data_IF_597364613076
#
_entry.id   IF_597364613076
#
_cell.length_a   1.000
_cell.length_b   1.000
_cell.length_c   1.000
_cell.angle_alpha   90.00
_cell.angle_beta   90.00
_cell.angle_gamma   90.00
#
_symmetry.space_group_name_H-M   'P 1'
#
loop_
_entity.id
_entity.type
_entity.pdbx_description
1 polymer ?
#
# COMPACT_ATOMS: atom_id res chain seq x y z
N UNK A 1 -14.18 25.83 21.97
CA UNK A 1 -12.54 25.62 22.47
C UNK A 1 -11.85 26.93 21.96
N UNK A 2 -11.27 28.15 23.11
CA UNK A 2 -10.33 28.90 22.48
C UNK A 2 -9.02 28.65 22.57
N UNK A 3 -8.20 29.09 21.30
CA UNK A 3 -6.78 28.50 21.30
C UNK A 3 -6.25 29.78 22.81
N UNK A 4 -5.00 29.02 23.10
CA UNK A 4 -4.33 29.65 24.25
C UNK A 4 -3.38 30.94 23.34
N UNK A 5 -3.64 31.76 23.61
CA UNK A 5 -2.59 33.31 23.44
C UNK A 5 -1.33 33.25 24.42
N UNK A 6 -0.21 32.72 23.60
CA UNK A 6 1.66 32.97 24.00
C UNK A 6 1.37 34.66 24.77
N UNK A 7 2.07 35.33 25.50
CA UNK A 7 2.04 36.29 25.68
C UNK A 7 3.25 37.07 25.04
N UNK A 8 2.81 38.25 24.56
CA UNK A 8 4.13 39.10 23.60
C UNK A 8 4.70 39.59 24.49
N UNK A 9 4.85 39.24 25.76
CA UNK A 9 6.03 40.10 26.59
C UNK A 9 7.38 39.16 26.47
N UNK A 10 7.59 37.66 25.96
CA UNK A 10 8.52 37.03 25.80
C UNK A 10 9.65 37.29 24.26
N UNK A 11 8.98 38.01 23.25
CA UNK A 11 9.44 38.12 22.01
C UNK A 11 10.13 39.66 22.36
N UNK A 12 9.40 40.30 23.15
CA UNK A 12 10.10 41.51 23.18
C UNK A 12 11.57 41.96 24.02
N UNK A 13 11.66 40.72 24.76
CA UNK A 13 12.46 40.55 25.51
C UNK A 13 13.77 40.01 25.04
N UNK A 14 13.60 38.71 24.55
CA UNK A 14 14.47 38.15 23.50
C UNK A 14 15.44 39.24 22.20
N UNK A 15 14.53 40.24 21.73
CA UNK A 15 14.62 41.26 20.76
C UNK A 15 16.21 42.41 21.63
N UNK A 16 15.65 42.44 22.78
CA UNK A 16 16.67 43.64 23.50
C UNK A 16 17.86 42.81 24.00
N UNK A 17 17.81 41.63 24.28
CA UNK A 17 19.75 40.80 24.57
C UNK A 17 20.04 40.80 23.16
N UNK A 18 19.40 40.79 21.88
CA UNK A 18 20.29 40.48 20.74
C UNK A 18 20.63 42.29 20.60
N UNK A 19 20.26 43.19 20.56
CA UNK A 19 20.40 44.46 20.19
C UNK A 19 21.59 44.87 21.65
N UNK A 20 21.42 44.24 22.42
CA UNK A 20 22.67 45.01 23.86
C UNK A 20 23.93 44.05 23.31
N UNK A 21 23.75 42.87 22.67
CA UNK A 21 25.24 42.21 22.62
C UNK A 21 25.64 42.59 21.21
N UNK A 22 25.26 43.07 20.06
CA UNK A 22 25.85 43.62 18.97
C UNK A 22 25.98 45.32 19.56
N UNK A 23 26.02 46.27 20.26
CA UNK A 23 26.51 47.11 20.70
C UNK A 23 27.77 46.65 21.57
N UNK A 24 27.84 45.67 22.34
CA UNK A 24 29.42 45.26 22.85
C UNK A 24 30.18 44.75 22.22
N UNK A 25 29.75 44.19 20.65
CA UNK A 25 30.49 43.94 20.24
C UNK A 25 31.23 44.83 18.93
N UNK A 26 30.39 45.85 18.56
CA UNK A 26 30.70 46.86 17.88
C UNK A 26 31.35 48.44 18.93
N UNK A 27 31.21 48.50 19.81
CA UNK A 27 32.28 49.02 20.78
C UNK A 27 33.46 48.74 21.00
N UNK A 28 33.70 47.10 20.96
CA UNK A 28 34.77 46.55 21.08
C UNK A 28 35.91 46.31 19.57
N UNK A 29 34.99 46.50 18.45
CA UNK A 29 35.59 46.42 17.12
C UNK A 29 35.98 47.88 17.52
N UNK A 30 35.47 48.95 17.78
CA UNK A 30 35.69 50.30 17.53
C UNK A 30 37.23 50.52 18.39
N UNK A 31 37.30 50.36 19.76
CA UNK A 31 38.07 50.13 20.47
C UNK A 31 39.04 49.94 19.79
N UNK A 32 39.58 48.14 19.44
CA UNK A 32 40.34 47.80 18.56
C UNK A 32 40.76 48.62 17.38
N UNK A 33 40.27 49.15 16.70
CA UNK A 33 40.41 49.89 15.59
C UNK A 33 41.38 51.45 15.59
N UNK A 34 40.78 52.26 17.28
CA UNK A 34 41.48 53.35 17.73
C UNK A 34 43.03 53.06 18.51
N UNK A 35 43.00 51.90 18.57
CA UNK A 35 44.30 51.65 18.98
C UNK A 35 45.27 51.35 17.84
N UNK A 36 44.58 50.51 17.15
CA UNK A 36 45.75 50.72 15.58
C UNK A 36 45.88 51.63 15.00
N UNK A 37 44.83 52.97 15.32
CA UNK A 37 45.44 54.52 14.52
C UNK A 37 45.92 55.05 15.56
N UNK A 38 46.45 54.94 16.69
CA UNK A 38 47.46 55.38 17.42
C UNK A 38 48.36 55.52 17.55
N UNK A 39 49.43 54.83 16.84
CA UNK A 39 50.40 54.80 16.62
C UNK A 39 51.39 55.60 15.36
N UNK A 40 50.59 56.37 14.76
CA UNK A 40 51.15 57.09 13.33
C UNK A 40 52.27 58.61 13.95
N UNK A 41 52.24 58.74 15.32
CA UNK A 41 52.96 59.79 16.14
C UNK A 41 54.25 59.56 17.21
N UNK A 42 55.39 58.76 16.65
CA UNK A 42 56.14 58.63 17.63
C UNK A 42 57.02 58.68 17.39
N UNK A 43 58.71 59.39 17.79
CA UNK A 43 59.74 60.38 17.36
C UNK A 43 60.62 58.72 17.13
N UNK A 44 61.67 58.91 16.06
CA UNK A 44 62.73 57.75 15.42
C UNK A 44 63.09 56.91 16.81
N UNK A 45 63.44 57.15 18.04
CA UNK A 45 64.17 56.80 18.95
C UNK A 45 63.71 55.90 20.03
N UNK A 46 62.34 55.84 19.82
CA UNK A 46 61.30 54.97 20.69
C UNK A 46 60.88 53.80 20.46
N UNK A 47 61.09 53.24 18.73
CA UNK A 47 60.36 52.11 17.76
C UNK A 47 60.87 51.15 18.06
N UNK A 48 62.24 51.31 18.61
CA UNK A 48 62.68 50.02 18.66
C UNK A 48 62.79 49.16 20.36
N UNK A 49 62.20 50.07 20.95
CA UNK A 49 62.22 49.60 22.20
C UNK A 49 60.59 49.20 22.17
N UNK A 50 59.83 49.63 21.64
CA UNK A 50 58.35 49.02 21.78
C UNK A 50 57.79 48.36 21.14
N UNK A 51 58.34 47.92 19.88
CA UNK A 51 58.20 46.71 18.91
C UNK A 51 57.84 45.53 19.07
N UNK A 52 59.01 45.27 20.25
CA UNK A 52 58.99 44.08 21.11
C UNK A 52 58.18 43.64 21.82
N UNK A 53 58.01 44.77 22.87
CA UNK A 53 56.59 44.70 23.59
C UNK A 53 55.79 44.49 22.85
N UNK A 54 55.40 45.51 21.58
CA UNK A 54 53.88 44.86 21.34
C UNK A 54 53.65 43.87 20.33
N UNK A 55 55.05 43.29 19.97
CA UNK A 55 54.35 41.79 18.79
C UNK A 55 54.59 40.74 19.81
N UNK A 56 54.92 40.98 21.31
CA UNK A 56 54.31 39.63 22.12
C UNK A 56 52.83 40.11 23.33
N UNK A 57 52.68 41.43 23.17
CA UNK A 57 51.52 41.43 23.79
C UNK A 57 50.44 41.36 22.70
N UNK A 58 50.22 41.56 21.27
CA UNK A 58 49.45 41.57 20.16
C UNK A 58 49.35 40.03 19.93
N UNK A 59 50.24 38.77 20.15
CA UNK A 59 50.39 37.12 20.04
C UNK A 59 49.48 36.84 20.91
N UNK A 60 49.66 37.08 22.60
CA UNK A 60 48.74 36.85 23.31
C UNK A 60 47.27 37.46 23.66
N UNK A 61 46.95 38.52 22.78
CA UNK A 61 45.34 39.13 22.94
C UNK A 61 44.74 38.60 21.73
N UNK A 62 45.28 38.15 20.47
CA UNK A 62 45.17 37.31 19.69
C UNK A 62 44.46 35.89 19.37
N UNK A 63 45.50 35.20 20.78
CA UNK A 63 44.70 33.83 20.60
C UNK A 63 43.57 33.62 21.85
N UNK A 64 43.68 34.58 22.83
CA UNK A 64 42.63 34.64 23.18
C UNK A 64 41.15 35.34 22.87
N UNK A 65 41.32 36.37 22.43
CA UNK A 65 40.18 36.75 21.41
C UNK A 65 39.85 35.65 20.70
N UNK A 66 40.56 35.27 19.76
CA UNK A 66 40.17 33.92 18.80
C UNK A 66 39.19 33.01 19.52
N UNK A 67 39.85 32.66 20.74
CA UNK A 67 39.25 31.08 21.56
C UNK A 67 37.78 31.90 22.11
N UNK A 68 38.15 33.04 22.13
CA UNK A 68 36.50 33.33 22.62
C UNK A 68 35.47 33.60 21.38
N UNK A 69 35.82 34.26 20.73
CA UNK A 69 34.92 33.87 19.02
C UNK A 69 34.52 32.75 18.79
N UNK A 70 35.28 31.88 18.92
CA UNK A 70 35.23 30.39 18.47
C UNK A 70 34.33 29.85 19.77
N UNK A 71 34.09 30.26 20.56
CA UNK A 71 33.02 29.55 21.81
C UNK A 71 31.90 30.47 22.23
N UNK A 72 32.01 31.53 21.68
CA UNK A 72 30.91 32.06 21.18
C UNK A 72 29.95 32.19 19.89
N UNK A 73 30.90 31.31 19.00
CA UNK A 73 30.50 30.87 17.70
C UNK A 73 29.65 29.45 18.13
N UNK A 74 29.89 28.61 19.05
CA UNK A 74 29.79 27.08 19.25
C UNK A 74 27.54 27.60 19.96
N UNK A 75 28.38 28.94 20.68
CA UNK A 75 26.74 28.92 21.53
C UNK A 75 25.83 29.57 20.82
N UNK A 76 25.99 30.37 20.08
CA UNK A 76 25.09 30.73 18.73
C UNK A 76 24.82 29.84 18.06
N UNK A 77 25.08 28.56 17.66
CA UNK A 77 24.99 27.30 16.86
C UNK A 77 24.36 26.28 17.53
N UNK A 78 24.54 26.53 18.47
CA UNK A 78 23.50 25.67 19.60
C UNK A 78 22.26 26.10 19.95
N UNK A 79 21.88 27.64 20.12
CA UNK A 79 21.09 28.74 19.78
C UNK A 79 19.99 28.57 19.08
N UNK A 80 20.46 28.51 17.70
CA UNK A 80 19.81 27.87 16.66
C UNK A 80 19.30 26.36 16.12
N UNK A 81 20.39 25.84 16.79
CA UNK A 81 19.57 23.63 16.95
C UNK A 81 18.37 23.94 17.62
N UNK A 82 18.76 24.86 19.13
CA UNK A 82 17.28 24.82 19.71
C UNK A 82 16.25 25.29 19.20
N UNK A 83 16.23 26.47 18.71
CA UNK A 83 14.96 26.91 18.17
C UNK A 83 14.73 26.38 16.77
N UNK A 84 15.42 25.65 16.22
CA UNK A 84 14.70 24.67 14.88
C UNK A 84 14.48 23.47 15.78
N UNK A 85 14.51 23.17 16.69
CA UNK A 85 14.11 21.90 17.05
C UNK A 85 12.17 22.31 18.05
N UNK A 86 12.65 23.60 18.30
CA UNK A 86 11.42 24.18 19.15
C UNK A 86 9.96 24.37 17.86
N UNK A 87 10.39 25.39 16.91
CA UNK A 87 9.99 24.91 15.63
C UNK A 87 9.44 24.05 14.81
N UNK A 88 10.24 22.71 15.29
CA UNK A 88 9.29 21.40 14.54
C UNK A 88 8.61 20.53 14.95
N UNK A 89 9.17 21.26 16.68
CA UNK A 89 7.66 20.37 17.46
C UNK A 89 6.39 21.50 17.34
N UNK A 90 6.39 22.95 16.87
CA UNK A 90 5.45 23.13 16.79
C UNK A 90 4.34 23.18 15.70
N UNK A 91 5.61 22.71 14.42
CA UNK A 91 4.57 21.86 13.26
C UNK A 91 4.32 20.63 13.49
N UNK A 92 4.95 19.87 14.01
CA UNK A 92 4.49 18.76 14.49
C UNK A 92 3.32 18.07 15.42
N UNK A 93 3.04 19.75 16.54
CA UNK A 93 1.96 19.29 17.10
C UNK A 93 0.87 20.12 16.54
N UNK A 94 0.95 21.03 15.42
CA UNK A 94 -0.16 21.99 14.50
C UNK A 94 -0.30 20.31 13.78
N UNK A 95 0.04 19.91 13.13
CA UNK A 95 0.10 18.88 12.46
C UNK A 95 -0.72 17.48 13.11
N UNK A 96 -0.50 17.32 14.13
CA UNK A 96 -1.57 16.11 15.01
C UNK A 96 -2.53 17.10 15.60
N UNK A 97 -2.70 18.20 15.34
CA UNK A 97 -4.03 18.53 16.03
C UNK A 97 -4.83 18.72 14.73
N UNK A 98 -4.83 19.30 13.39
CA UNK A 98 -5.30 18.74 12.04
C UNK A 98 -5.75 17.36 11.74
N UNK A 99 -4.97 16.24 12.27
CA UNK A 99 -5.00 14.86 12.06
C UNK A 99 -6.26 14.23 13.12
N UNK A 100 -6.36 15.11 14.02
CA UNK A 100 -7.46 14.74 15.54
C UNK A 100 -8.65 15.69 14.76
N UNK A 101 -8.81 16.59 14.09
CA UNK A 101 -9.93 17.26 13.94
C UNK A 101 -10.61 16.63 12.48
N UNK A 102 -9.39 16.34 11.65
CA UNK A 102 -10.21 15.13 10.94
C UNK A 102 -10.93 14.18 10.60
N UNK A 103 -10.00 12.95 11.84
CA UNK A 103 -10.56 12.21 12.04
C UNK A 103 -11.96 12.67 13.17
N UNK A 104 -12.14 13.23 13.78
CA UNK A 104 -13.41 13.81 14.42
C UNK A 104 -14.23 14.24 13.31
N UNK A 105 -14.20 14.95 12.17
CA UNK A 105 -14.97 15.33 11.37
C UNK A 105 -15.11 14.04 10.45
N UNK A 106 -14.50 12.80 10.27
CA UNK A 106 -14.88 11.85 9.43
C UNK A 106 -15.80 10.62 10.71
N UNK A 107 -15.68 10.76 11.81
CA UNK A 107 -16.39 10.14 12.43
C UNK A 107 -17.92 10.96 12.46
N UNK A 108 -18.00 11.74 12.39
CA UNK A 108 -19.29 12.93 12.49
C UNK A 108 -20.04 12.65 10.89
N UNK A 109 -19.11 12.45 10.18
CA UNK A 109 -20.27 11.91 8.63
C UNK A 109 -20.39 10.71 8.89
N UNK A 110 -19.70 9.64 9.20
CA UNK A 110 -19.70 8.28 9.32
C UNK A 110 -21.13 8.31 10.71
N UNK A 111 -21.58 8.98 11.62
CA UNK A 111 -22.61 8.73 12.26
C UNK A 111 -23.82 9.51 11.47
N UNK A 112 -23.40 10.38 10.93
CA UNK A 112 -24.38 11.00 10.08
C UNK A 112 -25.03 9.91 8.91
N UNK A 113 -24.56 9.86 8.33
CA UNK A 113 -24.54 8.50 7.05
C UNK A 113 -25.42 7.37 7.93
N UNK A 114 -24.80 6.88 8.79
CA UNK A 114 -25.54 6.05 9.44
C UNK A 114 -26.83 5.90 10.08
N UNK A 115 -26.86 7.11 10.64
CA UNK A 115 -28.77 7.54 10.75
C UNK A 115 -29.73 7.85 9.81
N UNK A 116 -28.59 8.57 8.33
CA UNK A 116 -29.31 8.42 7.18
C UNK A 116 -30.00 7.17 6.45
N UNK A 117 -29.48 5.88 6.36
CA UNK A 117 -29.37 4.55 6.33
C UNK A 117 -30.84 4.23 7.03
N UNK A 118 -30.69 4.34 8.57
CA UNK A 118 -31.87 4.15 9.66
C UNK A 118 -33.10 4.71 9.29
N UNK A 119 -33.05 6.18 8.58
CA UNK A 119 -33.95 6.50 8.01
C UNK A 119 -34.69 5.92 6.93
N UNK A 120 -33.52 5.57 6.01
CA UNK A 120 -34.34 5.29 5.19
C UNK A 120 -34.43 3.75 5.08
N UNK A 121 -33.82 3.24 5.90
CA UNK A 121 -34.73 1.63 6.36
C UNK A 121 -35.98 1.83 6.78
N UNK A 122 -36.15 2.39 7.59
CA UNK A 122 -37.65 2.68 8.21
C UNK A 122 -38.29 3.30 7.25
N UNK A 123 -37.93 4.23 6.17
CA UNK A 123 -39.28 4.59 5.09
C UNK A 123 -39.42 3.48 4.43
N UNK A 124 -38.40 2.62 3.88
CA UNK A 124 -38.61 1.48 3.02
C UNK A 124 -39.75 0.12 3.67
N UNK A 125 -39.57 0.28 5.23
CA UNK A 125 -40.39 -0.68 5.81
C UNK A 125 -41.93 -0.52 6.08
N UNK A 126 -42.20 1.02 5.90
CA UNK A 126 -43.43 1.79 6.06
C UNK A 126 -44.03 1.45 4.28
N UNK A 127 -43.26 2.20 3.65
CA UNK A 127 -43.88 1.25 2.02
C UNK A 127 -43.72 0.25 2.09
N UNK A 128 -43.60 -0.73 2.04
CA UNK A 128 -43.40 -2.32 2.19
C UNK A 128 -44.86 -2.54 2.98
N UNK A 129 -45.14 -2.01 4.19
CA UNK A 129 -46.34 -2.39 4.91
C UNK A 129 -47.76 -1.74 4.33
N UNK A 130 -47.42 -0.50 3.47
CA UNK A 130 -48.19 -0.01 2.59
C UNK A 130 -48.97 -0.95 1.51
N UNK A 131 -47.84 -1.21 0.75
CA UNK A 131 -48.21 -2.10 -0.47
C UNK A 131 -48.26 -3.45 0.34
N UNK A 132 -48.15 -4.06 1.01
CA UNK A 132 -48.93 -4.60 1.61
C UNK A 132 -50.50 -4.92 1.74
N UNK A 133 -50.63 -3.98 2.29
CA UNK A 133 -52.17 -3.51 2.68
C UNK A 133 -52.81 -3.43 1.39
N UNK A 134 -52.30 -2.60 0.05
CA UNK A 134 -53.14 -2.01 -0.47
C UNK A 134 -53.13 -3.53 -1.63
N UNK A 135 -52.21 -4.56 -1.54
CA UNK A 135 -52.13 -5.02 -2.76
C UNK A 135 -52.62 -6.51 -2.26
N UNK A 136 -52.09 -7.21 -0.76
CA UNK A 136 -52.98 -8.13 -0.71
C UNK A 136 -54.09 -8.25 0.19
N UNK A 137 -54.58 -6.97 0.50
CA UNK A 137 -56.21 -6.99 1.48
C UNK A 137 -55.59 -7.81 3.13
N UNK A 138 -54.62 -8.22 3.40
CA UNK A 138 -54.11 -8.20 4.52
C UNK A 138 -53.46 -7.17 5.50
N UNK A 139 -54.37 -6.98 6.64
CA UNK A 139 -53.87 -6.04 7.29
C UNK A 139 -53.00 -6.65 8.34
N UNK A 140 -51.31 -5.34 7.81
CA UNK A 140 -50.14 -5.84 8.89
C UNK A 140 -50.03 -5.72 10.08
N UNK A 141 -50.82 -5.96 10.81
CA UNK A 141 -51.02 -6.32 12.04
C UNK A 141 -51.49 -8.19 12.41
N UNK A 142 -52.16 -8.57 11.67
CA UNK A 142 -52.50 -10.16 11.55
C UNK A 142 -51.42 -10.88 11.26
N UNK A 143 -50.32 -10.64 10.52
CA UNK A 143 -49.24 -11.43 10.55
C UNK A 143 -48.16 -11.75 11.78
N UNK A 144 -48.71 -10.78 12.57
CA UNK A 144 -47.70 -10.57 13.92
C UNK A 144 -48.24 -11.69 15.31
N UNK A 145 -49.23 -12.15 14.96
CA UNK A 145 -50.40 -12.89 16.35
C UNK A 145 -50.30 -14.17 15.48
N UNK A 146 -49.31 -14.89 15.35
CA UNK A 146 -48.86 -15.94 15.18
C UNK A 146 -47.37 -16.93 16.25
N UNK A 147 -48.50 -16.36 17.58
CA UNK A 147 -47.70 -16.80 18.86
C UNK A 147 -47.04 -18.65 18.56
N UNK A 148 -45.46 -18.24 18.20
CA UNK A 148 -44.57 -19.56 18.12
C UNK A 148 -44.80 -19.77 19.49
N UNK A 149 -45.67 -21.17 20.41
CA UNK A 149 -45.48 -22.12 21.65
C UNK A 149 -44.22 -22.28 22.01
N UNK A 150 -43.26 -21.26 22.95
CA UNK A 150 -42.17 -21.85 22.66
C UNK A 150 -41.90 -22.56 23.88
N UNK A 151 -43.61 -24.04 24.09
CA UNK A 151 -42.95 -24.73 25.11
C UNK A 151 -43.47 -26.61 24.54
N UNK A 152 -41.92 -26.56 23.77
CA UNK A 152 -41.55 -28.04 23.38
C UNK A 152 -40.14 -28.02 24.18
N UNK A 153 -39.62 -28.40 25.28
CA UNK A 153 -38.48 -28.93 25.76
C UNK A 153 -38.13 -30.16 24.91
N UNK A 154 -37.20 -30.27 23.91
CA UNK A 154 -36.43 -31.22 23.15
C UNK A 154 -35.28 -31.67 23.97
N UNK A 155 -35.87 -32.64 24.56
CA UNK A 155 -34.83 -33.42 25.49
C UNK A 155 -33.58 -34.47 24.60
N UNK A 156 -32.92 -33.81 24.60
CA UNK A 156 -31.89 -35.01 23.69
C UNK A 156 -31.05 -35.99 24.63
N UNK A 157 -32.03 -36.95 24.63
CA UNK A 157 -31.27 -38.66 24.95
C UNK A 157 -30.16 -38.77 23.83
N UNK A 158 -29.24 -39.77 24.90
CA UNK A 158 -28.09 -39.66 24.40
C UNK A 158 -28.22 -41.41 23.43
N UNK A 159 -28.64 -41.16 22.20
CA UNK A 159 -28.61 -42.80 21.24
C UNK A 159 -27.50 -42.92 20.69
N UNK A 160 -26.44 -43.39 21.46
CA UNK A 160 -25.40 -44.62 21.10
C UNK A 160 -25.68 -45.50 20.20
N UNK A 161 -25.57 -45.48 18.97
CA UNK A 161 -26.09 -46.42 17.87
C UNK A 161 -24.68 -46.79 17.72
N UNK A 162 -24.98 -48.68 18.11
CA UNK A 162 -23.66 -49.32 17.93
C UNK A 162 -24.23 -50.50 16.58
N UNK A 163 -23.16 -50.14 15.71
CA UNK A 163 -23.31 -50.43 14.26
C UNK A 163 -22.12 -51.53 14.47
N UNK A 164 -23.13 -53.26 13.69
CA UNK A 164 -22.73 -54.40 13.94
C UNK A 164 -22.41 -54.45 12.35
N UNK A 165 -20.74 -55.07 12.48
CA UNK A 165 -20.09 -55.08 11.04
C UNK A 165 -20.83 -56.27 10.17
N UNK A 166 -22.00 -55.95 8.81
CA UNK A 166 -21.71 -56.49 8.06
C UNK A 166 -20.95 -57.37 7.01
N UNK A 167 -21.01 -58.66 6.88
CA UNK A 167 -20.23 -59.34 6.40
C UNK A 167 -20.11 -59.23 4.93
N UNK A 168 -19.14 -58.64 4.21
CA UNK A 168 -19.18 -58.56 2.73
C UNK A 168 -18.51 -60.13 2.26
N UNK A 169 -19.50 -60.55 1.37
CA UNK A 169 -19.16 -61.95 0.71
C UNK A 169 -18.21 -61.05 -0.76
N UNK A 170 -16.76 -61.63 -0.36
CA UNK A 170 -16.38 -61.78 -1.78
C UNK A 170 -16.43 -62.71 -2.38
N UNK A 171 -17.00 -62.04 -3.99
CA UNK A 171 -16.73 -62.65 -5.05
C UNK A 171 -15.49 -62.49 -5.67
N UNK A 172 -14.95 -63.61 -6.55
CA UNK A 172 -13.49 -63.41 -7.36
C UNK A 172 -13.57 -62.35 -8.36
N UNK A 173 -12.55 -61.66 -8.82
CA UNK A 173 -12.60 -60.88 -9.31
C UNK A 173 -11.91 -61.44 -10.69
N UNK A 174 -13.15 -61.32 -12.38
CA UNK A 174 -12.36 -61.49 -13.19
C UNK A 174 -10.78 -60.85 -14.02
N UNK A 175 -10.37 -61.16 -14.47
CA UNK A 175 -8.98 -60.59 -14.99
C UNK A 175 -9.69 -59.69 -16.10
N UNK A 176 -9.20 -58.26 -15.35
CA UNK A 176 -9.22 -57.10 -16.52
C UNK A 176 -8.07 -57.08 -17.36
N UNK A 177 -8.05 -56.89 -18.87
CA UNK A 177 -7.04 -56.68 -19.68
C UNK A 177 -6.02 -55.69 -19.97
N UNK A 178 -4.81 -55.89 -19.79
CA UNK A 178 -3.52 -55.12 -19.70
C UNK A 178 -4.22 -53.58 -20.59
N UNK A 179 -3.22 -52.60 -19.57
CA UNK A 179 -3.19 -51.54 -19.93
C UNK A 179 -2.72 -51.18 -21.61
N UNK A 180 -3.53 -50.94 -22.31
CA UNK A 180 -3.25 -49.75 -23.57
C UNK A 180 -2.65 -48.47 -23.13
N UNK A 181 -1.06 -48.35 -24.10
CA UNK A 181 -0.05 -47.38 -23.83
C UNK A 181 0.04 -45.56 -23.50
N UNK A 182 -0.32 -44.86 -22.18
CA UNK A 182 -0.60 -43.66 -22.51
C UNK A 182 -0.07 -42.69 -23.85
N UNK A 183 -1.21 -42.28 -24.42
CA UNK A 183 -0.86 -41.24 -25.67
C UNK A 183 -0.90 -40.41 -24.67
N UNK A 184 0.86 -40.01 -25.44
CA UNK A 184 1.34 -38.85 -25.13
C UNK A 184 1.45 -37.43 -26.14
N UNK A 185 -0.25 -37.07 -25.55
CA UNK A 185 -0.96 -35.45 -26.16
C UNK A 185 0.32 -34.56 -25.96
N UNK A 186 1.20 -34.41 -26.69
CA UNK A 186 2.48 -33.17 -26.92
C UNK A 186 1.28 -32.20 -26.47
N UNK A 187 2.06 -31.38 -25.68
CA UNK A 187 1.81 -29.74 -25.65
C UNK A 187 1.76 -28.97 -26.39
N UNK A 188 0.72 -29.09 -27.96
CA UNK A 188 0.81 -27.92 -28.75
C UNK A 188 1.18 -26.72 -27.97
N UNK A 189 2.64 -25.93 -28.55
CA UNK A 189 2.87 -24.68 -27.86
C UNK A 189 1.85 -23.32 -27.58
N UNK A 190 1.23 -23.44 -26.21
CA UNK A 190 0.46 -22.13 -26.84
C UNK A 190 1.04 -20.66 -26.41
N UNK A 191 2.19 -20.60 -27.62
CA UNK A 191 3.21 -19.29 -27.72
C UNK A 191 1.62 -18.48 -28.61
N UNK A 192 1.67 -17.39 -28.19
CA UNK A 192 1.27 -15.96 -29.17
C UNK A 192 0.34 -16.33 -29.51
N UNK A 193 -0.89 -17.04 -29.07
CA UNK A 193 -2.45 -16.05 -29.55
C UNK A 193 -2.71 -15.01 -28.48
N UNK A 194 -2.88 -13.18 -29.65
CA UNK A 194 -3.42 -12.74 -28.65
C UNK A 194 -4.89 -12.59 -28.70
N UNK A 195 -5.34 -12.06 -27.30
CA UNK A 195 -6.62 -12.21 -26.73
C UNK A 195 -7.40 -13.56 -26.13
N UNK A 196 -6.25 -14.67 -26.11
CA UNK A 196 -6.35 -15.90 -25.18
C UNK A 196 -7.16 -15.77 -23.97
N UNK A 197 -6.61 -14.26 -23.46
CA UNK A 197 -6.84 -13.95 -21.65
C UNK A 197 -7.24 -12.44 -21.83
N UNK A 198 -7.83 -12.23 -22.87
CA UNK A 198 -8.32 -11.02 -22.24
C UNK A 198 -8.32 -9.78 -21.12
N UNK A 199 -8.37 -10.50 -20.17
CA UNK A 199 -9.04 -9.81 -18.59
C UNK A 199 -7.46 -9.59 -18.37
N UNK A 200 -6.02 -10.71 -18.16
CA UNK A 200 -4.72 -10.45 -18.17
C UNK A 200 -4.07 -9.44 -18.98
N UNK A 201 -4.31 -10.04 -20.31
CA UNK A 201 -3.88 -9.18 -21.70
C UNK A 201 -4.32 -7.12 -21.37
N UNK A 202 -5.65 -7.06 -21.16
CA UNK A 202 -5.92 -5.58 -20.19
C UNK A 202 -4.66 -5.31 -19.34
N UNK A 203 -4.30 -5.86 -18.49
CA UNK A 203 -3.30 -5.54 -17.29
C UNK A 203 -2.06 -5.16 -18.02
N UNK A 204 -1.68 -5.88 -19.14
CA UNK A 204 -0.35 -5.73 -19.83
C UNK A 204 -0.41 -4.21 -20.50
N UNK A 205 -1.65 -3.51 -20.97
CA UNK A 205 -1.33 -2.55 -21.72
C UNK A 205 -1.89 -1.20 -20.38
N UNK A 206 -2.33 -1.45 -19.13
CA UNK A 206 -2.74 -0.64 -18.54
C UNK A 206 -1.85 0.86 -18.08
N UNK A 207 -2.21 1.64 -17.27
CA UNK A 207 -1.37 2.26 -16.77
C UNK A 207 -1.87 2.50 -15.35
N UNK A 208 -2.51 1.92 -15.07
CA UNK A 208 -3.38 1.78 -13.50
C UNK A 208 -3.16 0.88 -12.85
N UNK A 209 -2.17 0.93 -11.28
CA UNK A 209 -2.08 0.36 -10.30
C UNK A 209 -2.78 -1.19 -10.18
N UNK A 210 -2.76 -2.23 -9.78
CA UNK A 210 -3.32 -3.27 -9.92
C UNK A 210 -3.37 -3.94 -9.40
N UNK A 211 -4.52 -4.49 -8.32
CA UNK A 211 -4.79 -5.50 -7.11
C UNK A 211 -5.06 -7.05 -7.74
N UNK A 212 -3.98 -7.65 -7.49
CA UNK A 212 -5.06 -9.17 -7.72
C UNK A 212 -4.95 -10.33 -6.54
N UNK A 213 -5.99 -10.23 -6.30
CA UNK A 213 -6.45 -10.88 -5.13
C UNK A 213 -7.00 -12.17 -5.71
N UNK A 214 -6.35 -12.97 -4.73
CA UNK A 214 -7.11 -14.44 -4.84
C UNK A 214 -6.77 -15.50 -3.45
N UNK A 215 -7.54 -16.33 -3.07
CA UNK A 215 -7.38 -17.52 -2.41
C UNK A 215 -5.79 -18.11 -2.95
N UNK A 216 -5.32 -18.86 -1.51
CA UNK A 216 -3.76 -19.64 -1.84
C UNK A 216 -4.24 -21.09 -2.48
N UNK A 217 -3.45 -21.26 -3.64
CA UNK A 217 -3.37 -22.40 -4.18
C UNK A 217 -4.80 -22.12 -5.57
N UNK A 218 -5.28 -20.74 -5.44
CA UNK A 218 -6.01 -21.09 -7.30
C UNK A 218 -5.03 -20.57 -8.14
N UNK A 219 -3.66 -20.46 -8.17
CA UNK A 219 -2.73 -20.76 -9.48
C UNK A 219 -2.27 -18.97 -10.21
N UNK A 220 -2.61 -17.83 -8.61
CA UNK A 220 -1.77 -16.80 -9.17
C UNK A 220 -0.88 -16.27 -9.94
N UNK A 221 0.66 -17.16 -9.10
CA UNK A 221 1.67 -16.79 -9.50
C UNK A 221 1.68 -17.41 -10.80
N UNK A 222 0.94 -18.63 -11.31
CA UNK A 222 0.87 -18.53 -13.17
C UNK A 222 0.42 -17.75 -13.64
N UNK A 223 -0.68 -17.01 -13.57
CA UNK A 223 -1.18 -15.43 -14.32
C UNK A 223 -0.44 -14.37 -14.34
N UNK A 224 0.63 -14.13 -12.64
CA UNK A 224 1.29 -12.97 -12.98
C UNK A 224 2.14 -13.51 -13.57
N UNK A 225 3.13 -14.70 -13.61
CA UNK A 225 3.68 -14.96 -14.83
C UNK A 225 3.86 -14.70 -15.86
N UNK A 226 2.67 -15.24 -16.36
CA UNK A 226 1.63 -14.71 -17.34
C UNK A 226 1.89 -13.09 -18.11
N UNK A 227 1.52 -12.39 -17.17
CA UNK A 227 1.53 -10.90 -17.33
C UNK A 227 2.61 -10.60 -17.59
N UNK A 228 3.65 -11.02 -16.57
CA UNK A 228 4.92 -10.56 -16.44
C UNK A 228 5.55 -10.79 -17.99
N UNK A 229 5.59 -12.17 -18.50
CA UNK A 229 5.96 -12.02 -19.92
C UNK A 229 5.32 -11.18 -20.81
N UNK A 230 4.05 -11.48 -20.99
CA UNK A 230 3.32 -10.85 -22.07
C UNK A 230 3.97 -8.81 -21.70
N UNK A 231 4.23 -8.46 -20.84
CA UNK A 231 4.82 -7.27 -20.40
C UNK A 231 6.03 -6.74 -20.77
N UNK A 232 6.91 -7.95 -20.88
CA UNK A 232 8.19 -7.55 -21.16
C UNK A 232 8.56 -8.03 -22.93
N UNK A 233 7.51 -8.77 -23.33
CA UNK A 233 7.69 -8.51 -24.74
C UNK A 233 7.07 -7.69 -25.38
N UNK A 234 6.26 -6.76 -24.57
CA UNK A 234 5.09 -5.59 -25.23
C UNK A 234 6.27 -4.28 -24.75
N UNK A 235 6.72 -4.36 -23.80
CA UNK A 235 7.69 -3.43 -23.50
C UNK A 235 9.15 -3.90 -23.08
N UNK A 236 9.96 -4.01 -24.27
CA UNK A 236 11.61 -4.30 -23.97
C UNK A 236 12.02 -3.28 -23.36
N UNK A 237 12.15 -1.70 -22.55
CA UNK A 237 12.83 -0.81 -21.76
C UNK A 237 11.86 -1.05 -20.29
N UNK A 238 10.91 -1.81 -19.86
CA UNK A 238 10.14 -2.18 -18.83
C UNK A 238 11.54 -1.81 -17.75
N UNK A 239 10.68 -1.11 -16.45
CA UNK A 239 11.22 -1.51 -15.38
C UNK A 239 10.70 -1.89 -14.56
N UNK A 240 10.97 -3.45 -14.20
CA UNK A 240 9.96 -3.98 -13.08
C UNK A 240 10.95 -4.04 -11.51
N UNK A 241 10.62 -4.31 -10.33
CA UNK A 241 10.68 -4.94 -9.08
C UNK A 241 10.26 -5.27 -8.45
N UNK A 242 10.70 -6.26 -7.53
CA UNK A 242 10.06 -7.23 -6.74
C UNK A 242 10.51 -7.17 -5.74
N UNK A 243 9.16 -7.41 -4.49
CA UNK A 243 9.19 -7.28 -3.20
C UNK A 243 8.52 -8.58 -2.77
N UNK A 244 9.21 -9.34 -2.57
CA UNK A 244 8.20 -10.90 -2.52
C UNK A 244 8.73 -11.53 -1.34
N UNK A 245 7.53 -12.73 -0.38
CA UNK A 245 7.93 -13.61 0.58
C UNK A 245 8.92 -14.80 0.21
N UNK A 246 8.61 -15.05 -1.28
CA UNK A 246 9.45 -16.67 -1.73
C UNK A 246 10.78 -15.70 -2.65
N UNK A 247 11.53 -16.53 -3.07
CA UNK A 247 12.57 -16.19 -3.68
C UNK A 247 12.36 -16.91 -5.60
N UNK A 248 11.52 -16.59 -5.97
CA UNK A 248 10.67 -16.66 -7.20
C UNK A 248 11.34 -15.84 -8.44
N UNK A 249 11.65 -16.48 -9.65
CA UNK A 249 12.43 -15.81 -10.55
C UNK A 249 11.69 -14.22 -11.11
N UNK A 250 10.45 -14.41 -10.99
CA UNK A 250 9.48 -13.80 -11.71
C UNK A 250 9.92 -13.43 -13.30
N UNK A 251 9.82 -14.25 -13.91
CA UNK A 251 10.60 -14.18 -15.35
C UNK A 251 11.76 -13.38 -15.34
N UNK A 252 13.03 -13.79 -14.39
CA UNK A 252 14.63 -13.19 -15.04
C UNK A 252 14.94 -11.92 -13.96
N UNK A 253 13.76 -11.28 -13.14
CA UNK A 253 13.76 -10.44 -12.27
C UNK A 253 14.81 -10.73 -11.08
N UNK A 254 15.10 -11.99 -10.36
CA UNK A 254 15.65 -12.20 -9.70
C UNK A 254 16.82 -12.78 -9.89
N UNK A 255 17.33 -12.93 -11.07
CA UNK A 255 18.63 -12.86 -11.68
C UNK A 255 19.21 -12.14 -12.20
N UNK A 256 18.40 -11.10 -12.38
CA UNK A 256 18.93 -8.99 -12.33
C UNK A 256 19.03 -8.49 -11.81
N UNK A 257 19.02 -9.06 -10.21
CA UNK A 257 19.28 -8.65 -9.11
C UNK A 257 17.98 -7.28 -8.37
N UNK A 258 17.00 -7.37 -9.60
CA UNK A 258 15.69 -6.56 -9.18
C UNK A 258 14.59 -7.16 -8.05
N UNK A 259 14.80 -8.81 -7.34
CA UNK A 259 13.87 -9.05 -6.36
C UNK A 259 14.57 -9.08 -5.06
N UNK A 260 13.69 -8.19 -4.10
CA UNK A 260 14.30 -8.31 -2.70
C UNK A 260 13.03 -8.80 -2.19
N UNK A 261 13.63 -10.13 -1.51
CA UNK A 261 13.61 -11.27 -0.15
C UNK A 261 13.00 -10.60 1.32
N UNK A 262 11.60 -10.19 1.42
CA UNK A 262 11.38 -9.89 2.63
C UNK A 262 11.75 -10.54 3.73
N UNK A 263 12.53 -10.42 4.57
CA UNK A 263 13.08 -10.35 6.18
C UNK A 263 12.00 -9.98 7.10
N UNK A 264 11.40 -10.49 7.63
CA UNK A 264 10.65 -10.45 8.93
C UNK A 264 11.25 -9.87 10.26
N UNK A 265 12.44 -10.32 10.36
CA UNK A 265 13.70 -9.78 11.35
C UNK A 265 14.34 -8.51 10.90
N UNK A 266 14.72 -7.99 9.91
CA UNK A 266 15.25 -6.94 8.91
C UNK A 266 14.28 -6.27 7.81
N UNK A 267 13.37 -5.92 8.11
CA UNK A 267 12.34 -5.56 7.25
C UNK A 267 12.68 -4.45 6.08
N UNK A 268 13.74 -3.31 7.02
CA UNK A 268 13.60 -2.19 6.83
C UNK A 268 14.69 -2.73 4.89
N UNK A 269 15.11 -3.24 5.35
CA UNK A 269 15.87 -3.67 3.98
C UNK A 269 15.77 -4.29 2.66
N UNK A 270 14.62 -4.68 3.21
CA UNK A 270 13.69 -5.81 2.20
C UNK A 270 12.89 -4.49 1.03
N UNK A 271 13.31 -2.90 1.74
CA UNK A 271 11.89 -2.05 1.08
C UNK A 271 13.04 -1.07 0.40
N UNK A 272 14.21 -1.40 -0.56
CA UNK A 272 15.22 -0.70 -0.90
C UNK A 272 14.52 -0.73 -2.34
N UNK A 273 13.32 -1.50 -2.92
CA UNK A 273 12.97 -1.68 -4.21
C UNK A 273 11.70 -0.76 -4.06
N UNK A 274 11.06 -0.51 -3.57
CA UNK A 274 10.29 0.87 -3.18
C UNK A 274 10.91 2.83 -3.09
N UNK A 275 12.28 2.11 -2.81
CA UNK A 275 13.13 3.69 -3.23
C UNK A 275 13.52 3.90 -4.32
N UNK A 276 13.84 2.72 -5.28
CA UNK A 276 14.53 2.79 -6.29
C UNK A 276 13.33 3.22 -7.06
N UNK A 277 11.98 2.30 -7.42
CA UNK A 277 10.59 2.68 -8.26
C UNK A 277 10.69 4.46 -7.56
N UNK A 278 10.29 4.90 -6.65
CA UNK A 278 10.25 6.08 -6.31
C UNK A 278 11.33 7.07 -6.98
N UNK A 279 12.01 6.53 -6.34
CA UNK A 279 13.17 8.04 -7.57
C UNK A 279 12.87 8.08 -8.59
N UNK A 280 12.95 7.03 -9.27
CA UNK A 280 12.78 7.33 -10.88
C UNK A 280 10.71 7.68 -11.32
N UNK A 281 9.73 7.25 -10.05
CA UNK A 281 8.91 7.98 -10.56
C UNK A 281 8.89 9.32 -9.91
N UNK A 282 9.57 10.18 -8.92
CA UNK A 282 10.35 11.49 -8.99
C UNK A 282 11.24 12.09 -10.10
N UNK A 283 12.06 11.53 -10.62
CA UNK A 283 12.88 11.92 -11.51
C UNK A 283 11.80 12.62 -12.56
N UNK A 284 10.88 11.54 -12.91
CA UNK A 284 9.84 12.08 -14.24
C UNK A 284 9.23 12.77 -13.77
N UNK A 285 8.61 12.97 -12.76
CA UNK A 285 7.12 14.01 -12.00
C UNK A 285 8.26 15.44 -12.13
N UNK A 286 9.19 15.29 -12.32
CA UNK A 286 10.22 16.90 -12.42
C UNK A 286 10.08 17.05 -13.54
N UNK A 287 9.98 15.97 -14.91
CA UNK A 287 9.96 16.66 -15.99
C UNK A 287 8.91 17.35 -16.76
N UNK A 288 9.14 18.19 -17.62
CA UNK A 288 8.17 19.46 -17.95
C UNK A 288 6.80 18.14 -19.13
N UNK A 289 5.61 18.19 -19.35
CA UNK A 289 4.47 18.20 -19.89
C UNK A 289 5.00 17.29 -21.00
N UNK A 290 5.46 18.00 -22.19
CA UNK A 290 6.25 17.66 -23.31
C UNK A 290 6.92 16.80 -23.24
N UNK A 291 7.83 16.15 -22.53
CA UNK A 291 8.81 15.23 -22.45
C UNK A 291 8.10 13.92 -21.73
N UNK A 292 6.92 13.72 -21.40
CA UNK A 292 6.41 12.81 -20.41
C UNK A 292 5.97 11.70 -21.50
N UNK A 293 5.87 12.03 -23.11
CA UNK A 293 5.42 11.20 -23.68
C UNK A 293 6.01 9.92 -23.91
N UNK A 294 7.14 9.80 -23.68
CA UNK A 294 8.19 8.82 -23.54
C UNK A 294 8.21 7.67 -22.54
N UNK A 295 7.94 8.31 -21.64
CA UNK A 295 7.19 7.09 -20.15
C UNK A 295 6.53 6.53 -20.63
N UNK A 296 5.39 6.06 -22.05
CA UNK A 296 4.39 5.17 -22.31
C UNK A 296 5.36 4.00 -23.06
N UNK A 297 6.27 4.23 -23.57
CA UNK A 297 7.10 3.27 -24.01
C UNK A 297 8.22 2.52 -22.87
N UNK A 298 8.00 3.09 -21.77
CA UNK A 298 9.03 2.89 -20.42
C UNK A 298 8.40 2.69 -19.59
N UNK A 299 7.41 1.72 -19.46
CA UNK A 299 6.54 1.62 -17.94
C UNK A 299 7.42 1.38 -16.77
N UNK A 300 7.31 1.60 -15.36
CA UNK A 300 8.21 0.95 -14.30
C UNK A 300 6.81 0.35 -13.51
N UNK A 301 6.98 -0.71 -12.86
CA UNK A 301 6.60 -1.95 -12.32
C UNK A 301 7.06 -1.80 -11.05
N UNK A 302 6.49 -1.86 -9.98
CA UNK A 302 6.35 -2.41 -8.54
C UNK A 302 5.78 -3.10 -8.47
N UNK A 303 6.40 -4.57 -8.40
CA UNK A 303 5.69 -6.49 -7.79
C UNK A 303 5.43 -6.23 -6.64
N UNK A 304 4.61 -6.28 -5.80
CA UNK A 304 4.24 -6.61 -4.00
C UNK A 304 3.90 -8.17 -4.17
N UNK A 305 4.51 -8.53 -4.15
CA UNK A 305 4.37 -10.75 -3.81
C UNK A 305 3.89 -11.17 -2.76
N UNK A 306 2.70 -11.78 -2.44
CA UNK A 306 2.38 -12.28 -1.36
C UNK A 306 1.99 -11.24 -0.06
N UNK A 307 1.75 -9.86 -0.62
CA UNK A 307 2.12 -8.83 -0.09
C UNK A 307 1.40 -8.39 1.60
N UNK A 308 0.11 -9.38 1.58
CA UNK A 308 -0.82 -9.29 2.99
C UNK A 308 0.24 -9.54 3.93
N UNK A 309 0.98 -10.60 3.79
CA UNK A 309 1.86 -11.10 4.56
C UNK A 309 3.07 -9.72 4.89
N UNK A 310 3.31 -9.18 4.19
CA UNK A 310 4.60 -8.44 4.60
C UNK A 310 3.98 -6.95 4.82
N UNK A 311 2.53 -6.56 4.51
CA UNK A 311 1.95 -5.78 5.46
C UNK A 311 1.48 -6.00 6.77
N UNK A 312 1.05 -7.14 6.72
CA UNK A 312 0.73 -7.64 8.42
C UNK A 312 1.67 -7.75 9.49
N UNK A 313 3.37 -7.89 9.08
CA UNK A 313 4.02 -7.72 9.75
C UNK A 313 4.64 -6.33 10.00
N UNK A 314 4.52 -5.25 8.96
CA UNK A 314 4.96 -4.35 9.41
C UNK A 314 3.76 -2.77 9.10
N UNK A 315 2.66 -2.82 9.33
CA UNK A 315 1.32 -2.34 9.50
C UNK A 315 1.41 -1.22 10.58
N UNK A 316 2.13 -1.73 11.72
CA UNK A 316 1.70 -1.11 13.02
C UNK A 316 3.37 -0.46 12.91
N UNK A 317 4.76 0.02 12.31
CA UNK A 317 5.52 0.40 12.26
C UNK A 317 5.74 1.64 11.92
N UNK A 318 6.20 2.97 12.91
CA UNK A 318 6.17 3.90 12.86
C UNK A 318 7.25 4.13 11.07
N UNK A 319 8.12 3.92 10.83
CA UNK A 319 9.19 3.55 9.87
C UNK A 319 8.05 3.26 8.36
N UNK A 320 7.38 2.28 8.62
CA UNK A 320 6.89 2.01 7.24
C UNK A 320 5.94 3.08 6.94
N UNK A 321 4.66 3.50 8.30
CA UNK A 321 3.89 4.70 8.05
C UNK A 321 3.87 5.75 7.71
N UNK A 322 5.48 6.01 8.12
CA UNK A 322 6.11 7.59 7.57
C UNK A 322 6.49 7.92 6.23
N UNK A 323 6.72 6.90 5.44
CA UNK A 323 8.01 6.95 4.61
C UNK A 323 7.24 5.74 3.45
N UNK A 324 7.11 4.50 3.98
CA UNK A 324 7.04 3.74 2.10
C UNK A 324 5.40 3.70 2.21
N UNK A 325 4.59 3.89 3.02
CA UNK A 325 3.11 3.93 3.06
C UNK A 325 2.74 5.11 1.76
N UNK A 326 3.24 6.19 2.10
CA UNK A 326 3.29 7.79 1.52
C UNK A 326 3.71 7.62 0.19
N UNK A 327 4.77 6.29 -0.17
CA UNK A 327 5.76 6.39 -1.28
C UNK A 327 4.52 5.81 -2.31
N UNK A 328 3.82 4.16 -1.81
CA UNK A 328 3.00 3.47 -2.35
C UNK A 328 1.66 4.31 -2.67
N UNK A 329 1.21 4.87 -1.89
CA UNK A 329 0.18 5.92 -1.81
C UNK A 329 0.03 6.85 -3.22
N UNK A 330 1.23 7.71 -2.87
CA UNK A 330 2.00 8.55 -4.38
C UNK A 330 1.65 7.50 -5.54
N UNK A 331 2.38 6.34 -5.79
CA UNK A 331 2.62 5.53 -6.44
C UNK A 331 1.03 5.29 -7.10
N UNK A 332 0.37 4.98 -6.24
CA UNK A 332 -1.27 4.58 -6.87
C UNK A 332 -1.79 5.96 -7.25
N UNK A 333 -1.96 6.59 -6.99
CA UNK A 333 -2.87 8.43 -6.77
C UNK A 333 -2.03 8.65 -8.21
N UNK A 334 -0.44 9.07 -8.45
CA UNK A 334 -0.34 10.05 -9.27
C UNK A 334 1.03 9.27 -10.22
N UNK A 335 1.48 8.04 -10.12
CA UNK A 335 1.99 7.15 -11.01
C UNK A 335 1.69 6.77 -11.97
N UNK A 336 0.42 7.18 -12.70
CA UNK A 336 -0.32 6.94 -14.01
C UNK A 336 -0.02 7.95 -14.35
N UNK A 337 0.14 9.03 -14.60
CA UNK A 337 0.77 10.26 -15.54
C UNK A 337 2.35 9.44 -16.06
N UNK A 338 2.90 9.51 -14.79
CA UNK A 338 4.32 8.80 -15.15
C UNK A 338 4.40 7.06 -15.49
N UNK A 339 3.66 6.35 -16.11
CA UNK A 339 3.73 5.35 -16.19
C UNK A 339 4.45 4.46 -14.94
N UNK A 340 4.45 4.95 -14.03
CA UNK A 340 5.12 3.76 -12.25
C UNK A 340 3.93 3.16 -12.03
N UNK A 341 3.76 2.32 -11.77
CA UNK A 341 2.07 1.72 -11.14
C UNK A 341 3.13 0.29 -10.41
N UNK A 342 1.64 0.05 -9.20
CA UNK A 342 2.15 -1.29 -8.74
C UNK A 342 1.39 -2.58 -9.31
N UNK A 343 1.99 -3.88 -9.11
CA UNK A 343 0.79 -4.67 -9.31
C UNK A 343 1.09 -5.89 -7.74
N UNK A 344 -0.09 -5.62 -7.11
CA UNK A 344 -0.03 -6.23 -5.80
C UNK A 344 -0.91 -7.52 -5.95
N UNK A 345 -0.15 -8.95 -5.80
CA UNK A 345 -0.30 -9.44 -5.47
C UNK A 345 -0.97 -9.80 -3.96
N UNK A 346 -2.28 -10.50 -3.36
CA UNK A 346 -2.79 -10.13 -2.46
C UNK A 346 -3.51 -11.71 -2.02
N UNK A 347 -3.88 -11.38 -0.97
CA UNK A 347 -5.04 -12.20 -0.73
C UNK A 347 -6.57 -11.47 -0.34
N UNK A 348 -6.43 -10.24 -0.19
CA UNK A 348 -7.39 -9.46 0.02
C UNK A 348 -7.39 -8.45 -1.12
N UNK A 349 -9.00 -7.89 -1.30
CA UNK A 349 -8.98 -6.81 -1.98
C UNK A 349 -9.43 -5.67 -2.00
N UNK A 350 -9.39 -5.91 -0.18
CA UNK A 350 -9.30 -4.54 0.45
C UNK A 350 -7.90 -3.57 -0.36
N UNK A 351 -7.77 -1.98 0.21
CA UNK A 351 -7.43 -1.11 0.04
C UNK A 351 -6.22 -1.26 1.23
N UNK A 352 -7.06 -1.09 2.02
CA UNK A 352 -6.44 -1.15 3.43
C UNK A 352 -5.49 -2.12 4.03
N UNK A 353 -5.83 -3.53 3.04
CA UNK A 353 -4.60 -4.31 3.62
C UNK A 353 -3.60 -4.63 2.40
N UNK A 354 -3.69 -3.64 1.72
CA UNK A 354 -2.34 -2.63 0.34
C UNK A 354 -1.50 -1.95 1.36
N UNK A 355 -2.01 -1.39 3.03
CA UNK A 355 -1.06 -0.46 3.50
C UNK A 355 -1.21 0.92 3.00
N UNK A 356 -2.00 1.25 2.05
CA UNK A 356 -2.65 2.91 1.33
C UNK A 356 -4.02 2.91 2.15
N UNK A 357 -3.60 4.18 2.90
CA UNK A 357 -4.76 4.72 3.33
C UNK A 357 -6.03 4.59 2.78
N UNK A 358 -7.20 4.71 3.66
CA UNK A 358 -8.24 4.17 3.57
C UNK A 358 -9.22 5.15 3.24
N UNK A 359 -9.40 5.60 1.76
CA UNK A 359 -10.16 6.33 0.76
C UNK A 359 -11.02 5.61 -0.20
N UNK A 360 -12.19 5.47 -0.02
CA UNK A 360 -13.07 4.69 -1.16
C UNK A 360 -13.09 5.91 -2.31
N UNK A 361 -12.36 6.72 -2.71
CA UNK A 361 -12.13 7.27 -3.48
C UNK A 361 -10.95 6.52 -4.37
N UNK A 362 -9.83 6.21 -3.32
CA UNK A 362 -8.51 5.70 -3.86
C UNK A 362 -8.78 4.56 -4.42
N UNK A 363 -9.77 4.15 -4.51
CA UNK A 363 -10.15 2.39 -4.74
C UNK A 363 -10.02 2.59 -6.47
N UNK A 364 -10.99 4.13 -6.74
CA UNK A 364 -11.11 4.38 -8.36
C UNK A 364 -9.86 4.11 -9.26
N UNK A 365 -8.23 4.48 -8.27
CA UNK A 365 -7.37 4.44 -8.67
C UNK A 365 -6.40 2.88 -9.02
N UNK A 366 -7.28 2.20 -9.07
CA UNK A 366 -6.44 0.47 -9.22
C UNK A 366 -8.09 -0.10 -9.78
N UNK A 367 -7.07 -0.81 -10.63
CA UNK A 367 -7.54 -2.33 -11.12
C UNK A 367 -7.53 -3.40 -10.15
N UNK A 368 -8.67 -4.05 -10.19
CA UNK A 368 -8.80 -5.33 -9.12
C UNK A 368 -9.11 -6.29 -10.58
N UNK A 369 -8.16 -7.71 -9.96
CA UNK A 369 -8.35 -8.86 -10.48
C UNK A 369 -8.61 -9.65 -9.51
N UNK A 370 -9.29 -10.82 -9.90
CA UNK A 370 -9.75 -12.08 -8.23
C UNK A 370 -9.49 -13.17 -9.67
N UNK A 371 -9.13 -14.14 -8.51
CA UNK A 371 -9.31 -15.44 -9.34
C UNK A 371 -9.76 -15.99 -8.00
N UNK A 372 -10.92 -17.39 -8.79
CA UNK A 372 -10.95 -17.75 -7.94
C UNK A 372 -11.40 -19.55 -8.53
N UNK A 373 -10.82 -20.47 -8.13
CA UNK A 373 -10.46 -21.66 -8.35
C UNK A 373 -10.69 -22.67 -6.99
N UNK A 374 -10.73 -24.48 -7.25
CA UNK A 374 -10.94 -24.94 -6.66
C UNK A 374 -10.91 -26.57 -6.92
N UNK A 375 -9.77 -27.20 -6.11
CA UNK A 375 -9.62 -28.53 -6.85
C UNK A 375 -9.25 -29.62 -5.71
N UNK A 376 -9.59 -30.64 -5.97
CA UNK A 376 -8.82 -31.54 -5.03
C UNK A 376 -7.58 -32.18 -5.36
N UNK A 377 -6.27 -32.65 -4.30
CA UNK A 377 -5.25 -32.85 -4.72
C UNK A 377 -5.13 -34.06 -5.08
N UNK A 378 -3.91 -35.08 -4.82
CA UNK A 378 -3.70 -36.46 -5.51
C UNK A 378 -3.75 -36.96 -3.66
N UNK A 379 -3.71 -36.06 -2.52
CA UNK A 379 -4.01 -36.90 -1.44
C UNK A 379 -5.63 -36.18 -0.95
N UNK A 380 -6.62 -35.84 -1.67
CA UNK A 380 -8.42 -35.91 -1.30
C UNK A 380 -8.27 -34.64 -0.63
N UNK A 381 -7.33 -33.31 -0.99
CA UNK A 381 -7.31 -32.38 -0.34
C UNK A 381 -7.95 -31.26 -1.21
N UNK A 382 -9.08 -30.56 -0.71
CA UNK A 382 -9.80 -29.47 -1.36
C UNK A 382 -8.09 -28.76 -0.98
N UNK A 383 -7.76 -28.02 -2.17
CA UNK A 383 -6.98 -26.54 -2.69
C UNK A 383 -7.98 -25.14 -3.43
N UNK A 384 -7.48 -24.34 -2.98
CA UNK A 384 -7.95 -23.08 -3.46
C UNK A 384 -9.70 -23.08 -2.86
N UNK A 385 -10.32 -21.66 -3.22
CA UNK A 385 -11.77 -21.44 -2.83
C UNK A 385 -12.52 -20.87 -4.40
N UNK A 386 -13.67 -20.61 -3.88
CA UNK A 386 -14.57 -19.25 -5.22
C UNK A 386 -14.66 -18.37 -3.83
N UNK A 387 -14.36 -18.14 -2.52
CA UNK A 387 -14.97 -17.05 -1.52
C UNK A 387 -14.65 -15.88 -2.02
N UNK A 388 -13.35 -15.47 -2.08
CA UNK A 388 -12.82 -14.30 -2.29
C UNK A 388 -13.52 -13.60 -3.50
N UNK A 389 -13.54 -14.63 -5.04
CA UNK A 389 -14.01 -13.91 -6.39
C UNK A 389 -15.81 -13.68 -5.93
N UNK A 390 -16.32 -14.44 -4.98
CA UNK A 390 -18.29 -14.39 -4.58
C UNK A 390 -17.94 -13.51 -3.42
N UNK A 391 -17.40 -13.14 -3.21
CA UNK A 391 -17.65 -11.98 -1.69
C UNK A 391 -17.02 -10.98 -2.39
N UNK A 392 -16.52 -10.64 -3.57
CA UNK A 392 -15.35 -9.61 -4.24
C UNK A 392 -17.16 -9.24 -5.32
N UNK A 393 -17.95 -10.45 -5.60
CA UNK A 393 -18.87 -9.70 -6.82
C UNK A 393 -20.33 -9.37 -6.25
N UNK A 394 -20.21 -9.61 -5.05
CA UNK A 394 -21.51 -9.22 -3.70
C UNK A 394 -21.27 -8.13 -3.34
N UNK A 395 -19.79 -7.07 -3.26
CA UNK A 395 -19.32 -6.02 -3.12
C UNK A 395 -19.83 -4.93 -3.59
N UNK A 396 -21.10 -4.29 -3.21
CA UNK A 396 -21.44 -3.39 -4.13
C UNK A 396 -20.79 -1.98 -4.67
N UNK A 397 -19.63 -1.95 -3.66
CA UNK A 397 -18.55 -0.59 -3.70
C UNK A 397 -17.55 -0.83 -4.83
N UNK A 398 -17.79 -2.57 -5.43
CA UNK A 398 -16.78 -2.84 -6.20
C UNK A 398 -17.61 -2.88 -7.37
N UNK A 399 -18.28 -3.99 -7.36
CA UNK A 399 -19.53 -4.24 -8.29
C UNK A 399 -20.64 -3.53 -8.66
N UNK A 400 -20.93 -2.39 -8.57
CA UNK A 400 -22.14 -1.79 -8.57
C UNK A 400 -23.06 -1.85 -9.59
N UNK A 401 -22.90 -2.05 -10.42
CA UNK A 401 -24.06 -2.64 -11.49
C UNK A 401 -23.74 -4.53 -11.72
N UNK A 402 -24.47 -5.39 -12.07
CA UNK A 402 -24.57 -6.45 -12.48
C UNK A 402 -24.56 -7.24 -11.63
N UNK A 403 -23.98 -7.20 -10.83
CA UNK A 403 -23.65 -8.30 -9.63
C UNK A 403 -24.40 -9.70 -9.47
N UNK A 404 -25.62 -9.70 -9.81
CA UNK A 404 -26.55 -10.90 -10.05
C UNK A 404 -26.06 -11.46 -11.23
N UNK A 405 -26.20 -10.98 -12.17
CA UNK A 405 -25.92 -11.32 -13.38
C UNK A 405 -24.28 -12.03 -13.37
N UNK A 406 -23.72 -11.28 -12.95
CA UNK A 406 -21.85 -11.72 -12.91
C UNK A 406 -22.21 -13.45 -11.75
N UNK A 407 -22.85 -13.20 -10.80
CA UNK A 407 -23.15 -14.27 -10.24
C UNK A 407 -23.61 -15.68 -10.57
N UNK A 408 -24.35 -15.73 -11.37
CA UNK A 408 -24.60 -16.26 -12.20
C UNK A 408 -23.90 -16.87 -13.19
N UNK A 409 -23.17 -15.65 -13.98
CA UNK A 409 -22.10 -16.21 -14.95
C UNK A 409 -21.05 -16.95 -14.05
N UNK A 410 -20.79 -16.24 -12.66
CA UNK A 410 -20.13 -17.41 -12.30
C UNK A 410 -19.94 -18.93 -11.64
N UNK A 411 -21.66 -19.19 -11.43
CA UNK A 411 -22.03 -20.41 -11.33
C UNK A 411 -21.81 -21.44 -12.91
N UNK A 412 -22.02 -20.61 -13.97
CA UNK A 412 -21.79 -21.39 -14.93
C UNK A 412 -20.03 -21.77 -15.30
N UNK A 413 -19.56 -20.79 -15.26
CA UNK A 413 -18.24 -20.62 -15.30
C UNK A 413 -17.29 -21.86 -14.43
N UNK A 414 -18.13 -21.66 -13.10
CA UNK A 414 -17.48 -22.81 -12.01
C UNK A 414 -17.61 -24.15 -12.87
N UNK A 415 -18.32 -24.69 -12.98
CA UNK A 415 -18.70 -25.94 -14.01
C UNK A 415 -17.29 -26.24 -14.61
N UNK A 416 -17.31 -25.38 -15.82
CA UNK A 416 -16.73 -25.58 -16.69
C UNK A 416 -15.01 -25.45 -16.05
N UNK A 417 -14.58 -24.68 -15.32
CA UNK A 417 -13.65 -24.53 -14.65
C UNK A 417 -12.87 -26.00 -13.96
N UNK A 418 -13.92 -26.89 -13.28
CA UNK A 418 -13.80 -28.05 -12.72
C UNK A 418 -13.42 -28.99 -14.41
N UNK A 419 -14.69 -28.85 -14.90
CA UNK A 419 -13.83 -30.26 -15.78
C UNK A 419 -12.28 -29.46 -16.82
N UNK A 420 -12.44 -28.26 -17.10
CA UNK A 420 -11.12 -27.73 -18.02
C UNK A 420 -9.86 -27.61 -17.06
N UNK A 421 -10.08 -27.67 -15.61
CA UNK A 421 -9.08 -27.92 -14.15
C UNK A 421 -8.17 -26.25 -14.80
N UNK A 422 -9.38 -25.32 -14.82
CA UNK A 422 -8.53 -24.08 -15.07
C UNK A 422 -9.09 -23.01 -14.17
N UNK A 423 -8.56 -21.99 -13.70
CA UNK A 423 -8.97 -20.77 -13.15
C UNK A 423 -10.13 -19.99 -13.79
N UNK A 424 -10.99 -19.21 -13.22
CA UNK A 424 -11.58 -17.95 -13.21
C UNK A 424 -11.50 -17.07 -12.83
N UNK A 425 -11.22 -16.06 -13.72
CA UNK A 425 -10.92 -14.45 -13.15
C UNK A 425 -12.18 -13.61 -13.33
N UNK A 426 -12.04 -12.32 -12.48
CA UNK A 426 -12.86 -11.15 -12.68
C UNK A 426 -12.08 -9.94 -13.11
N UNK A 427 -12.36 -9.26 -13.91
CA UNK A 427 -11.88 -7.94 -14.16
C UNK A 427 -12.55 -6.86 -13.47
N UNK A 428 -12.52 -5.91 -13.06
CA UNK A 428 -12.58 -4.01 -12.66
C UNK A 428 -12.45 -3.55 -14.47
N UNK A 429 -11.45 -4.24 -15.01
CA UNK A 429 -11.43 -3.55 -16.63
C UNK A 429 -12.93 -4.29 -17.40
N UNK A 430 -14.31 -3.55 -17.46
CA UNK A 430 -14.90 -3.70 -18.42
C UNK A 430 -15.72 -4.70 -17.35
N UNK A 431 -15.49 -4.87 -15.66
CA UNK A 431 -16.95 -5.80 -14.98
C UNK A 431 -16.86 -6.97 -15.80
N UNK A 432 -15.95 -7.81 -16.16
CA UNK A 432 -16.39 -9.27 -16.79
C UNK A 432 -15.77 -10.18 -15.92
N UNK A 433 -16.07 -11.61 -16.10
CA UNK A 433 -15.83 -12.97 -15.74
C UNK A 433 -15.23 -13.66 -16.86
N UNK A 434 -14.32 -14.46 -16.86
CA UNK A 434 -13.27 -14.97 -18.09
C UNK A 434 -12.90 -16.59 -17.15
N UNK A 435 -13.14 -17.31 -18.46
CA UNK A 435 -12.43 -18.53 -18.07
C UNK A 435 -11.03 -18.57 -18.57
N UNK A 436 -9.79 -18.65 -17.70
CA UNK A 436 -8.36 -18.59 -18.24
C UNK A 436 -8.28 -19.95 -18.81
N UNK A 437 -7.64 -19.92 -19.87
CA UNK A 437 -6.83 -20.69 -20.76
C UNK A 437 -5.54 -21.42 -19.87
N UNK A 438 -5.69 -22.84 -19.75
CA UNK A 438 -4.34 -23.65 -19.39
C UNK A 438 -2.97 -23.23 -19.60
N UNK A 439 -2.29 -21.43 -18.54
CA UNK A 439 -1.52 -21.01 -18.20
C UNK A 439 -0.08 -21.96 -18.07
N UNK A 440 -0.21 -22.99 -17.22
CA UNK A 440 0.86 -23.71 -16.89
C UNK A 440 2.29 -24.06 -17.31
N UNK A 441 2.33 -23.53 -18.50
CA UNK A 441 3.28 -23.24 -19.33
C UNK A 441 4.38 -22.20 -18.72
N UNK A 442 3.48 -21.07 -18.35
CA UNK A 442 4.34 -20.01 -18.47
C UNK A 442 5.52 -20.12 -16.63
N UNK A 443 4.64 -21.10 -16.19
CA UNK A 443 5.45 -21.34 -14.62
C UNK A 443 6.75 -21.39 -14.86
N UNK A 444 7.47 -22.06 -16.00
CA UNK A 444 8.82 -22.03 -15.82
C UNK A 444 9.18 -21.72 -17.65
N UNK A 445 9.81 -20.73 -17.53
CA UNK A 445 11.00 -20.93 -18.54
C UNK A 445 12.23 -19.75 -17.87
N UNK A 446 13.06 -20.90 -17.44
CA UNK A 446 14.21 -20.65 -16.84
C UNK A 446 15.58 -19.73 -17.60
#
# INVERSE_FOLDING_TARGET
MLAPQVPQNIRTQANGDRLRRWHVIAAFVIGLLGILGGVGSLSSQEKSKGMLFASMFCSGVSVGAFALAIAASQEVEKAEKIEERFRQQEEDAAFLQNQAITQANVQRLQLREGAKLQVDELIAEDDARKYYADHLGVDPADIYDAEIDESEEVDYEEATLKAEPKQVETKPVETAPAPTEPVTVQPTPIASQPGLCQALDEIVVTDISTVFASATGTGKSVSEAYILDRLFARHPQIEAWVIAQKNDSFCGLREKHRTSLFDPIEPIASFGAIDEVYGIFNKRRQMPESARSVFKSQPVRLILSDWHSIWDTVKDEKWYKSNYAKKLSTLVTVGREMNVCLIVDTQSYNVASLGITEDANIRSNLNILCQGYSWIDEEGRQRGDWNMITNLLKNRYLVPTNSDRLLEELEQLKKQSVEQKTPVIFSSIGNKLQLLPNLTAFKSQK
#
